data_IF_081928370091
#
_entry.id   IF_081928370091
#
_cell.length_a   1.000
_cell.length_b   1.000
_cell.length_c   1.000
_cell.angle_alpha   90.00
_cell.angle_beta   90.00
_cell.angle_gamma   90.00
#
_symmetry.space_group_name_H-M   'P 1'
#
loop_
_entity.id
_entity.type
_entity.pdbx_description
1 polymer ?
#
# COMPACT_ATOMS: atom_id res chain seq x y z
N UNK A 1 -5.00 -16.09 5.80
CA UNK A 1 -3.95 -14.96 5.71
C UNK A 1 -3.36 -15.28 6.99
N UNK A 2 -4.09 -14.80 8.36
CA UNK A 2 -3.39 -14.87 9.46
C UNK A 2 -2.54 -15.62 10.05
N UNK A 3 -3.07 -16.99 9.58
CA UNK A 3 -2.79 -18.21 9.49
C UNK A 3 -1.12 -18.53 9.06
N UNK A 4 -0.45 -18.12 8.30
CA UNK A 4 0.51 -18.41 7.87
C UNK A 4 1.56 -16.81 8.10
N UNK A 5 0.88 -16.11 9.05
CA UNK A 5 2.25 -14.85 9.52
C UNK A 5 2.89 -15.64 10.41
N UNK A 6 4.29 -14.62 9.90
CA UNK A 6 5.73 -14.93 10.46
C UNK A 6 5.04 -14.64 11.71
N UNK A 7 5.62 -15.59 12.92
CA UNK A 7 5.40 -15.15 14.58
C UNK A 7 6.61 -14.87 14.91
N UNK A 8 8.40 -15.27 14.27
CA UNK A 8 9.59 -15.24 14.59
C UNK A 8 10.54 -14.35 13.55
N UNK A 9 11.05 -14.21 14.03
CA UNK A 9 12.21 -13.36 13.03
C UNK A 9 13.05 -13.78 11.81
N UNK A 10 12.81 -15.48 12.25
CA UNK A 10 13.80 -16.67 11.35
C UNK A 10 12.96 -17.13 10.54
N UNK A 11 11.08 -16.67 10.50
CA UNK A 11 9.87 -16.95 9.36
C UNK A 11 10.04 -16.34 8.49
N UNK A 12 10.45 -14.79 8.80
CA UNK A 12 10.88 -13.94 7.52
C UNK A 12 11.13 -14.21 6.33
N UNK A 13 10.42 -14.34 5.09
CA UNK A 13 11.17 -14.53 4.23
C UNK A 13 11.45 -13.68 3.51
N UNK A 14 12.71 -13.67 2.70
CA UNK A 14 12.86 -12.91 1.71
C UNK A 14 13.82 -11.18 2.56
N UNK A 15 13.91 -10.92 3.26
CA UNK A 15 14.17 -10.14 4.31
C UNK A 15 15.61 -9.67 5.00
N UNK A 16 16.76 -10.58 4.61
CA UNK A 16 17.97 -10.87 5.49
C UNK A 16 18.47 -9.56 5.92
N UNK A 17 18.73 -8.59 5.17
CA UNK A 17 19.17 -7.84 5.99
C UNK A 17 18.21 -6.85 6.98
N UNK A 18 17.15 -6.25 6.73
CA UNK A 18 16.09 -6.09 7.65
C UNK A 18 16.19 -7.25 9.01
N UNK A 19 16.08 -8.36 9.21
CA UNK A 19 15.98 -9.20 10.07
C UNK A 19 17.23 -9.57 10.86
N UNK A 20 18.10 -8.89 10.65
CA UNK A 20 19.82 -9.38 10.88
C UNK A 20 19.69 -8.07 11.78
N UNK A 21 19.25 -6.71 11.24
CA UNK A 21 19.50 -5.46 11.90
C UNK A 21 18.20 -5.62 12.75
N UNK A 22 17.09 -5.91 12.66
CA UNK A 22 15.93 -6.45 14.14
C UNK A 22 16.33 -6.81 14.73
N UNK A 23 16.89 -8.05 14.74
CA UNK A 23 17.80 -8.80 15.93
C UNK A 23 19.00 -8.11 16.37
N UNK A 24 19.43 -7.14 15.85
CA UNK A 24 20.86 -6.61 17.01
C UNK A 24 19.51 -5.38 17.81
N UNK A 25 18.26 -5.38 17.42
CA UNK A 25 17.74 -4.19 18.31
C UNK A 25 17.12 -5.09 19.76
N UNK A 26 17.00 -6.20 18.90
CA UNK A 26 15.75 -7.05 20.01
C UNK A 26 17.10 -7.58 21.21
N UNK A 27 17.84 -8.14 20.68
CA UNK A 27 19.18 -8.61 21.27
C UNK A 27 20.09 -7.00 22.41
N UNK A 28 19.82 -6.12 21.78
CA UNK A 28 20.52 -4.91 22.64
C UNK A 28 19.38 -4.27 23.82
N UNK A 29 18.32 -4.75 24.40
CA UNK A 29 17.35 -4.17 24.68
C UNK A 29 17.08 -2.89 24.35
N UNK A 30 17.46 -2.27 24.12
CA UNK A 30 17.30 -0.52 23.41
C UNK A 30 16.71 -0.40 21.71
N UNK A 31 15.89 0.07 22.13
CA UNK A 31 14.77 0.56 20.48
C UNK A 31 14.88 1.81 20.59
N UNK A 32 15.47 1.86 19.29
CA UNK A 32 15.38 3.57 18.47
C UNK A 32 14.31 3.65 17.90
N UNK A 33 13.64 5.41 17.69
CA UNK A 33 13.09 4.90 17.33
C UNK A 33 13.40 4.18 15.52
N UNK A 34 11.90 3.84 14.77
CA UNK A 34 12.51 2.98 13.23
C UNK A 34 11.46 3.23 12.67
N UNK A 35 11.96 3.24 11.14
CA UNK A 35 11.00 3.93 10.06
C UNK A 35 11.48 2.35 9.14
N UNK A 36 10.21 1.97 9.19
CA UNK A 36 10.09 0.77 7.99
C UNK A 36 9.61 0.76 6.69
N UNK A 37 10.67 0.80 5.36
CA UNK A 37 10.12 1.37 4.23
C UNK A 37 10.24 0.18 3.28
N UNK A 38 9.30 -0.30 2.34
CA UNK A 38 9.43 -0.64 1.18
C UNK A 38 7.96 -1.24 0.96
N UNK A 39 8.16 -2.04 -0.37
CA UNK A 39 6.44 -1.73 -1.00
C UNK A 39 5.07 -2.93 -0.09
N UNK A 40 4.54 -2.91 -0.57
CA UNK A 40 3.42 -3.52 0.38
C UNK A 40 3.77 -4.90 0.33
N UNK A 41 2.74 -5.86 1.64
CA UNK A 41 3.33 -7.32 1.47
C UNK A 41 4.50 -7.86 1.80
N UNK A 42 5.80 -6.73 1.78
CA UNK A 42 6.90 -7.01 2.04
C UNK A 42 7.15 -7.40 3.28
N UNK A 43 6.13 -7.74 4.39
CA UNK A 43 6.58 -7.88 5.59
C UNK A 43 6.58 -7.04 6.92
N UNK A 44 6.60 -5.33 6.65
CA UNK A 44 6.40 -4.70 7.53
C UNK A 44 6.43 -4.71 8.62
N UNK A 45 4.47 -5.18 8.43
CA UNK A 45 3.90 -4.75 9.95
C UNK A 45 4.34 -6.24 10.70
N UNK A 46 4.46 -7.47 10.12
CA UNK A 46 4.45 -8.64 10.71
C UNK A 46 5.87 -8.42 11.50
N UNK A 47 6.83 -8.20 11.00
CA UNK A 47 8.40 -7.36 11.74
C UNK A 47 8.16 -6.92 12.57
N UNK A 48 7.28 -5.63 12.68
CA UNK A 48 6.95 -4.57 13.85
C UNK A 48 6.68 -5.52 14.94
N UNK A 49 5.36 -6.38 14.53
CA UNK A 49 5.09 -6.66 15.18
C UNK A 49 5.95 -7.74 16.34
N UNK A 50 6.36 -8.89 15.58
CA UNK A 50 7.37 -9.34 15.96
C UNK A 50 8.74 -8.73 16.98
N UNK A 51 9.26 -7.82 16.47
CA UNK A 51 10.29 -6.85 17.43
C UNK A 51 9.61 -6.40 18.68
N UNK A 52 8.38 -5.90 18.75
CA UNK A 52 7.79 -5.39 20.04
C UNK A 52 7.01 -6.70 20.70
N UNK A 53 6.91 -7.92 20.22
CA UNK A 53 6.97 -9.04 21.13
C UNK A 53 8.32 -9.47 22.03
N UNK A 54 9.48 -9.01 21.03
CA UNK A 54 10.55 -9.48 21.70
C UNK A 54 11.28 -8.34 22.60
N UNK A 55 11.31 -7.54 21.82
CA UNK A 55 11.92 -6.08 22.57
C UNK A 55 10.92 -5.97 24.08
N UNK A 56 9.07 -6.36 24.52
CA UNK A 56 8.32 -6.47 25.41
C UNK A 56 8.27 -7.66 26.26
N UNK A 57 9.03 -8.49 26.02
CA UNK A 57 9.52 -9.66 26.37
C UNK A 57 8.17 -10.18 26.48
N UNK A 58 7.42 -10.22 25.72
CA UNK A 58 5.74 -10.82 25.66
C UNK A 58 4.89 -9.88 26.50
N UNK A 59 4.98 -8.66 27.00
CA UNK A 59 4.52 -7.99 27.60
C UNK A 59 3.42 -7.16 26.81
N UNK A 60 2.81 -7.42 26.78
CA UNK A 60 2.52 -6.62 24.92
C UNK A 60 1.20 -5.70 25.15
N UNK A 61 0.21 -6.61 26.54
CA UNK A 61 -0.84 -5.60 27.04
C UNK A 61 -0.44 -4.67 27.46
N UNK A 62 -1.23 -3.37 27.20
CA UNK A 62 -0.82 -1.89 27.82
C UNK A 62 0.66 -1.08 27.29
N UNK A 63 1.68 -1.82 26.98
CA UNK A 63 3.00 -1.46 25.76
C UNK A 63 2.85 -1.14 24.89
N UNK A 64 2.04 -2.36 24.29
CA UNK A 64 2.17 -1.74 22.55
C UNK A 64 1.13 -1.35 22.02
N UNK A 65 0.96 0.03 21.03
CA UNK A 65 -0.09 0.04 20.68
C UNK A 65 0.45 -0.03 19.38
N UNK A 66 -0.48 -0.73 17.91
CA UNK A 66 -1.01 -0.42 16.59
C UNK A 66 -1.93 0.34 16.75
N UNK A 67 -1.56 1.21 15.59
CA UNK A 67 -2.06 2.39 15.10
C UNK A 67 -2.04 2.54 13.48
N UNK A 68 -3.27 2.52 12.56
CA UNK A 68 -3.33 2.78 11.25
C UNK A 68 -3.15 4.18 11.32
N UNK A 69 -2.57 5.09 10.10
CA UNK A 69 -2.38 6.26 9.88
C UNK A 69 -3.50 6.97 10.06
N UNK A 70 -4.37 6.18 9.32
CA UNK A 70 -6.02 7.27 9.19
C UNK A 70 -6.53 7.15 10.36
N UNK A 71 -6.29 6.35 11.53
CA UNK A 71 -7.25 6.61 12.61
C UNK A 71 -6.57 7.63 13.17
N UNK A 72 -5.55 8.40 12.79
CA UNK A 72 -4.88 9.22 13.48
C UNK A 72 -5.92 10.71 13.32
N UNK A 73 -6.56 10.89 12.16
CA UNK A 73 -7.07 12.16 11.76
C UNK A 73 -8.65 12.27 12.45
N UNK A 74 -8.50 10.65 13.43
CA UNK A 74 -10.24 10.92 13.80
C UNK A 74 -10.03 11.88 14.88
N UNK A 75 -11.08 12.83 15.35
CA UNK A 75 -11.04 13.18 16.42
C UNK A 75 -11.37 12.55 17.36
N UNK A 76 -10.71 13.11 19.09
CA UNK A 76 -11.83 12.31 19.94
C UNK A 76 -12.47 13.38 20.78
N UNK A 77 -14.18 12.81 21.12
CA UNK A 77 -14.92 13.50 21.94
C UNK A 77 -14.28 13.90 23.26
N UNK A 78 -14.64 15.17 23.76
CA UNK A 78 -14.25 14.99 24.79
C UNK A 78 -15.20 15.79 25.78
N UNK A 79 -15.41 14.96 27.04
CA UNK A 79 -16.35 16.04 28.10
C UNK A 79 -16.26 17.13 28.17
N UNK A 80 -16.24 17.93 28.33
CA UNK A 80 -15.92 19.52 29.29
C UNK A 80 -16.98 20.06 30.05
N UNK A 81 -17.38 19.90 31.79
CA UNK A 81 -17.98 20.40 32.34
C UNK A 81 -17.71 22.03 32.17
N UNK A 82 -18.91 22.53 31.89
CA UNK A 82 -19.23 24.00 32.16
C UNK A 82 -20.54 24.06 32.90
N UNK A 83 -19.86 25.16 33.68
CA UNK A 83 -20.72 25.22 34.37
C UNK A 83 -21.84 26.62 33.60
N UNK A 84 -23.10 26.49 33.96
CA UNK A 84 -23.47 27.90 33.42
C UNK A 84 -24.23 28.89 34.39
N UNK A 85 -24.51 29.76 34.27
CA UNK A 85 -24.28 31.40 34.78
C UNK A 85 -25.83 30.52 36.47
N UNK A 86 -26.16 29.85 35.70
CA UNK A 86 -27.57 29.60 36.96
C UNK A 86 -27.05 28.48 37.58
N UNK A 87 -25.51 27.70 37.90
CA UNK A 87 -24.88 26.94 38.35
C UNK A 87 -25.28 25.48 38.42
N UNK A 88 -26.15 25.25 37.00
CA UNK A 88 -26.44 24.35 36.25
C UNK A 88 -25.01 23.41 35.52
N UNK A 89 -24.50 22.64 35.85
CA UNK A 89 -23.17 21.42 35.50
C UNK A 89 -23.38 20.92 34.04
N UNK A 90 -23.29 21.39 32.80
CA UNK A 90 -23.75 21.19 31.20
C UNK A 90 -22.45 19.81 30.98
N UNK A 91 -22.71 19.06 30.71
CA UNK A 91 -21.81 18.18 30.37
C UNK A 91 -21.69 18.69 28.33
N UNK A 92 -20.61 19.17 27.86
CA UNK A 92 -20.13 19.88 26.72
C UNK A 92 -19.22 19.06 25.96
N UNK A 93 -19.94 18.08 25.11
CA UNK A 93 -18.91 17.41 24.37
C UNK A 93 -17.98 18.11 23.32
N UNK A 94 -16.88 18.09 23.29
CA UNK A 94 -16.04 18.97 23.00
C UNK A 94 -14.90 17.81 21.97
N UNK A 95 -14.42 18.23 20.59
CA UNK A 95 -13.69 17.41 19.89
C UNK A 95 -12.38 17.36 20.20
N UNK A 96 -11.75 16.66 20.49
CA UNK A 96 -10.09 17.49 20.37
C UNK A 96 -9.64 17.45 19.16
N UNK A 97 -9.09 18.56 18.50
CA UNK A 97 -8.57 18.75 17.57
C UNK A 97 -7.04 18.12 17.25
N UNK A 98 -6.77 17.47 18.47
CA UNK A 98 -5.22 16.73 17.89
C UNK A 98 -5.35 15.66 16.87
N UNK A 99 -4.66 15.24 16.35
CA UNK A 99 -4.36 13.83 15.51
C UNK A 99 -4.25 13.25 16.45
N UNK A 100 -3.00 13.19 16.95
CA UNK A 100 -1.96 12.97 17.61
C UNK A 100 -2.65 12.20 19.03
N UNK A 101 -3.86 12.47 19.06
CA UNK A 101 -4.27 12.65 20.78
C UNK A 101 -4.12 10.63 21.27
N UNK A 102 -4.06 9.56 20.90
CA UNK A 102 -4.27 8.53 21.45
C UNK A 102 -2.97 8.12 20.85
N UNK A 103 -1.79 8.60 20.45
CA UNK A 103 0.09 8.18 20.57
C UNK A 103 0.52 9.05 21.73
N UNK A 104 -0.07 10.61 21.64
CA UNK A 104 0.08 11.10 23.42
C UNK A 104 0.03 10.40 24.77
N UNK A 105 -1.61 10.15 24.54
CA UNK A 105 -2.19 9.36 25.58
C UNK A 105 -1.36 8.23 25.80
N UNK A 106 -1.14 7.74 25.37
CA UNK A 106 -0.50 6.40 25.51
C UNK A 106 1.05 6.60 26.07
N UNK A 107 1.45 7.56 24.99
CA UNK A 107 3.60 7.86 25.21
C UNK A 107 3.47 8.46 26.68
N UNK A 108 2.61 9.11 27.20
CA UNK A 108 2.18 10.04 28.43
C UNK A 108 2.38 9.03 29.36
N UNK A 109 1.54 7.67 29.46
CA UNK A 109 1.65 6.69 30.63
C UNK A 109 2.74 5.93 31.12
N UNK A 110 3.21 5.46 32.13
CA UNK A 110 4.04 4.58 32.19
C UNK A 110 4.15 3.56 31.37
N UNK A 111 4.79 2.60 31.51
CA UNK A 111 5.52 1.23 31.35
C UNK A 111 4.76 0.84 32.29
N UNK A 112 3.83 -1.04 32.20
CA UNK A 112 3.14 -1.36 32.78
C UNK A 112 4.14 -2.96 33.58
N UNK A 113 4.13 -3.26 34.31
CA UNK A 113 4.88 -4.61 34.32
C UNK A 113 6.29 -4.82 34.13
N UNK A 114 7.08 -3.44 34.91
CA UNK A 114 8.56 -3.34 34.65
C UNK A 114 9.26 -3.44 33.50
N UNK A 115 8.37 -3.21 32.15
CA UNK A 115 9.53 -3.03 30.93
C UNK A 115 9.90 -1.84 30.97
N UNK A 116 10.60 -1.27 30.48
CA UNK A 116 12.21 -0.38 30.14
C UNK A 116 11.17 1.02 29.48
N UNK A 117 10.41 0.34 28.39
CA UNK A 117 9.33 1.37 27.85
C UNK A 117 8.20 0.52 27.01
N UNK A 118 7.49 1.73 26.27
CA UNK A 118 6.51 1.49 25.61
C UNK A 118 7.13 0.85 24.10
N UNK A 119 5.92 0.63 23.08
CA UNK A 119 6.47 0.57 21.26
C UNK A 119 5.19 1.23 20.75
N UNK A 120 4.77 1.89 20.35
CA UNK A 120 4.15 2.55 19.40
C UNK A 120 4.46 2.04 18.10
N UNK A 121 3.09 1.72 17.24
CA UNK A 121 3.92 0.94 15.95
C UNK A 121 2.61 1.91 15.18
N UNK A 122 2.86 2.76 13.99
CA UNK A 122 2.19 3.28 13.09
C UNK A 122 2.49 2.89 11.77
N UNK A 123 1.33 2.14 11.41
CA UNK A 123 0.90 2.07 9.53
C UNK A 123 1.23 3.15 8.93
N UNK A 124 1.58 2.62 7.44
CA UNK A 124 0.81 3.77 6.50
C UNK A 124 1.43 5.12 6.85
N UNK A 125 2.29 5.80 7.19
CA UNK A 125 2.61 7.30 7.77
C UNK A 125 2.83 8.19 6.65
N UNK A 126 3.18 7.61 5.46
CA UNK A 126 2.76 8.23 4.24
C UNK A 126 1.54 8.46 3.59
N UNK A 127 0.79 8.19 4.14
CA UNK A 127 -0.50 8.66 4.35
C UNK A 127 -0.91 10.16 4.98
N UNK A 128 -0.03 10.93 5.92
CA UNK A 128 -0.76 11.65 6.76
C UNK A 128 -0.06 12.71 5.96
N UNK A 129 -0.64 13.64 6.35
CA UNK A 129 -0.32 15.34 5.87
C UNK A 129 1.02 15.63 6.57
N UNK A 130 1.48 16.60 6.13
CA UNK A 130 2.80 17.07 6.30
C UNK A 130 2.40 18.26 7.55
N UNK A 131 1.36 18.66 8.40
CA UNK A 131 1.52 19.05 9.74
C UNK A 131 0.92 17.72 10.59
N UNK A 132 0.38 17.10 10.40
CA UNK A 132 0.75 15.64 11.21
C UNK A 132 2.04 14.86 11.00
N UNK A 133 2.81 15.01 10.14
CA UNK A 133 3.81 14.53 10.37
C UNK A 133 4.94 15.42 11.51
N UNK A 134 4.92 16.48 10.97
CA UNK A 134 5.15 17.51 12.04
C UNK A 134 5.11 17.39 13.92
N UNK A 135 3.85 17.38 13.58
CA UNK A 135 3.02 16.85 15.20
C UNK A 135 3.67 15.55 15.70
N UNK A 136 3.74 14.64 14.81
CA UNK A 136 4.41 13.42 15.51
C UNK A 136 5.80 13.80 15.67
N UNK A 137 6.65 14.17 14.76
CA UNK A 137 8.21 14.37 15.05
C UNK A 137 7.97 14.97 16.66
N UNK A 138 7.56 15.69 16.41
CA UNK A 138 7.54 16.46 18.15
C UNK A 138 7.14 15.54 19.30
N UNK A 139 5.96 15.03 19.12
CA UNK A 139 5.61 13.42 20.13
C UNK A 139 6.57 12.65 20.13
N UNK A 140 7.59 12.05 19.30
CA UNK A 140 8.49 11.51 19.31
C UNK A 140 9.53 11.88 20.20
N UNK A 141 9.85 13.16 19.90
CA UNK A 141 11.11 14.07 21.07
C UNK A 141 11.17 14.03 22.15
N UNK A 142 9.29 14.50 22.33
CA UNK A 142 9.26 14.35 23.60
C UNK A 142 8.91 13.46 24.72
N UNK A 143 8.65 12.43 23.86
CA UNK A 143 8.31 10.90 24.65
C UNK A 143 9.52 10.09 24.34
N UNK A 144 10.07 10.33 24.04
CA UNK A 144 11.61 9.41 23.57
C UNK A 144 11.57 8.64 24.45
N UNK A 145 11.81 8.59 25.74
CA UNK A 145 12.48 8.16 26.97
C UNK A 145 11.36 7.08 27.71
N UNK A 146 10.16 7.53 26.84
CA UNK A 146 8.99 6.50 27.45
C UNK A 146 8.56 5.54 26.28
N UNK A 147 9.01 6.23 24.88
CA UNK A 147 7.98 5.32 23.92
C UNK A 147 8.76 5.37 22.86
N UNK A 148 9.35 4.26 22.60
CA UNK A 148 9.89 3.83 20.87
C UNK A 148 8.60 4.08 19.73
N UNK A 149 9.24 4.29 18.87
CA UNK A 149 7.77 4.42 17.73
C UNK A 149 8.77 3.49 16.53
N UNK A 150 7.63 2.84 16.18
CA UNK A 150 7.82 1.96 14.43
C UNK A 150 7.18 2.73 13.95
N UNK A 151 7.42 3.47 12.85
CA UNK A 151 6.75 3.71 11.84
C UNK A 151 7.28 2.90 10.55
N UNK A 152 5.85 2.87 9.66
CA UNK A 152 5.98 2.29 8.05
C UNK A 152 5.64 3.20 7.46
N UNK A 153 5.85 2.78 5.81
CA UNK A 153 6.08 3.53 4.59
C UNK A 153 5.70 2.67 3.81
N UNK A 154 5.06 3.07 2.42
CA UNK A 154 5.61 2.41 1.22
C UNK A 154 6.31 3.11 0.27
N UNK A 155 6.14 4.91 0.67
CA UNK A 155 6.60 5.60 -0.57
C UNK A 155 7.84 6.28 0.97
N UNK A 156 8.98 6.02 0.97
CA UNK A 156 9.47 6.85 1.61
C UNK A 156 10.14 8.63 1.19
N UNK A 157 9.68 9.24 0.14
CA UNK A 157 9.59 10.35 -0.30
C UNK A 157 8.62 11.09 0.42
N UNK A 158 7.45 10.51 0.88
CA UNK A 158 6.34 11.25 1.16
C UNK A 158 6.14 12.02 2.81
N UNK A 159 7.80 10.85 3.63
CA UNK A 159 8.14 11.17 4.54
C UNK A 159 8.93 12.57 4.84
N UNK A 160 8.30 13.35 5.56
CA UNK A 160 9.12 14.71 5.71
C UNK A 160 10.99 14.35 6.42
N UNK A 161 11.88 14.94 6.09
CA UNK A 161 12.99 14.81 6.57
C UNK A 161 12.86 14.27 7.69
N UNK A 162 12.73 16.37 8.88
CA UNK A 162 12.93 15.71 9.78
C UNK A 162 12.12 14.49 11.04
N UNK A 163 11.44 13.68 10.30
CA UNK A 163 11.18 12.54 11.11
C UNK A 163 12.07 11.88 10.82
N UNK A 164 12.59 11.34 9.39
CA UNK A 164 13.52 10.23 8.54
C UNK A 164 14.60 10.66 9.27
N UNK A 165 15.00 11.57 9.40
CA UNK A 165 16.59 12.06 10.39
C UNK A 165 16.35 11.97 12.59
N UNK A 166 15.28 11.51 12.85
CA UNK A 166 15.24 10.63 14.23
C UNK A 166 14.72 9.23 14.09
N UNK A 167 14.73 8.62 13.00
CA UNK A 167 14.56 7.31 13.04
C UNK A 167 15.55 6.66 12.06
N UNK A 168 16.02 5.07 12.95
CA UNK A 168 17.17 4.27 12.04
C UNK A 168 16.08 3.86 10.53
N UNK A 169 16.45 3.70 9.47
CA UNK A 169 15.68 3.59 8.22
C UNK A 169 15.76 2.16 8.08
N UNK A 170 14.91 1.21 7.79
CA UNK A 170 15.12 -0.40 8.12
C UNK A 170 14.28 -0.76 6.70
N UNK A 171 15.00 -0.88 5.81
CA UNK A 171 14.50 -0.76 4.24
C UNK A 171 14.16 -2.32 4.00
N UNK A 172 12.77 -2.68 3.63
CA UNK A 172 12.30 -3.82 2.94
C UNK A 172 12.75 -4.20 1.24
N UNK A 173 12.65 -4.88 1.13
CA UNK A 173 12.71 -5.23 -0.47
C UNK A 173 11.18 -6.33 -1.25
N UNK A 174 11.18 -6.07 -2.63
CA UNK A 174 10.17 -7.13 -3.01
C UNK A 174 10.24 -8.17 -2.42
N UNK A 175 10.10 -9.24 -2.05
CA UNK A 175 10.35 -10.77 -1.72
C UNK A 175 10.35 -11.21 -3.66
N UNK A 176 12.05 -11.84 -3.50
CA UNK A 176 12.31 -12.13 -4.87
C UNK A 176 11.62 -13.58 -5.02
N UNK A 177 11.32 -13.36 -6.50
CA UNK A 177 10.31 -14.08 -6.76
C UNK A 177 10.29 -16.82 -6.26
N UNK A 178 11.58 -16.46 -6.79
CA UNK A 178 12.02 -17.92 -6.28
C UNK A 178 11.82 -18.21 -4.53
N UNK A 179 12.05 -17.34 -3.88
CA UNK A 179 11.02 -17.36 -2.49
C UNK A 179 9.94 -17.30 -2.16
N UNK A 180 9.44 -16.91 -3.09
CA UNK A 180 8.02 -16.48 -2.65
C UNK A 180 7.19 -17.48 -3.75
N UNK A 181 7.49 -18.52 -4.47
CA UNK A 181 6.93 -19.48 -5.22
C UNK A 181 7.14 -20.82 -4.49
N UNK A 182 8.47 -20.81 -3.57
CA UNK A 182 8.54 -22.06 -2.66
C UNK A 182 7.74 -21.87 -1.63
N UNK A 183 6.97 -20.43 -1.21
CA UNK A 183 6.83 -20.35 -0.07
C UNK A 183 4.93 -20.43 -0.35
N UNK A 184 4.81 -20.05 -1.70
CA UNK A 184 3.41 -20.62 -1.85
C UNK A 184 3.55 -22.29 -2.08
N UNK A 185 4.22 -22.84 -2.66
CA UNK A 185 4.61 -24.49 -2.79
C UNK A 185 3.91 -25.19 -1.35
N UNK A 186 4.72 -24.32 -0.33
CA UNK A 186 4.85 -25.01 0.61
C UNK A 186 3.38 -24.82 1.63
N UNK A 187 2.54 -23.15 1.65
CA UNK A 187 1.35 -23.33 2.23
C UNK A 187 0.01 -24.00 1.39
N UNK A 188 0.53 -24.57 -0.14
CA UNK A 188 -0.23 -24.97 -1.04
C UNK A 188 -0.04 -26.63 -0.33
N UNK A 189 0.81 -27.17 -0.28
CA UNK A 189 0.97 -28.53 0.28
C UNK A 189 0.01 -29.19 1.83
N UNK A 190 0.64 -27.20 2.76
CA UNK A 190 0.08 -27.72 4.04
C UNK A 190 -2.11 -27.35 4.13
N UNK A 191 -2.32 -26.99 2.88
CA UNK A 191 -3.63 -26.46 2.99
C UNK A 191 -3.96 -28.20 2.11
N UNK A 192 -3.31 -28.73 1.76
CA UNK A 192 -3.75 -29.96 0.44
C UNK A 192 -4.15 -29.70 -0.79
N UNK A 193 -3.70 -28.35 -1.32
CA UNK A 193 -4.46 -27.42 -2.23
C UNK A 193 -3.26 -27.84 -3.21
N UNK A 194 -3.88 -28.85 -4.76
CA UNK A 194 -3.20 -29.42 -5.32
C UNK A 194 -2.38 -28.05 -6.82
N UNK A 195 -1.46 -27.38 -7.36
CA UNK A 195 -1.03 -27.14 -8.16
C UNK A 195 -0.28 -27.66 -8.58
N UNK A 196 -0.66 -26.85 -10.40
CA UNK A 196 -0.04 -27.67 -11.68
C UNK A 196 1.63 -26.83 -11.53
N UNK A 197 2.61 -27.79 -12.10
CA UNK A 197 3.50 -27.25 -12.87
C UNK A 197 3.88 -25.89 -12.74
N UNK A 198 4.30 -24.57 -11.86
CA UNK A 198 4.65 -23.44 -12.68
C UNK A 198 3.79 -22.61 -12.00
N UNK A 199 2.25 -23.25 -11.44
CA UNK A 199 1.04 -22.08 -11.01
C UNK A 199 1.73 -21.03 -10.08
N UNK A 200 2.45 -21.75 -8.86
CA UNK A 200 2.77 -20.96 -7.98
C UNK A 200 4.16 -19.96 -8.64
N UNK A 201 4.76 -20.24 -9.57
CA UNK A 201 5.60 -19.06 -9.65
C UNK A 201 4.90 -17.89 -10.80
N UNK A 202 4.23 -18.50 -11.74
CA UNK A 202 2.56 -17.82 -12.08
C UNK A 202 2.00 -16.83 -10.82
N UNK A 203 2.03 -17.02 -10.22
CA UNK A 203 1.36 -15.99 -8.97
C UNK A 203 2.41 -15.33 -8.29
N UNK A 204 3.98 -15.50 -8.37
CA UNK A 204 4.40 -15.38 -7.39
C UNK A 204 5.28 -13.79 -8.70
N UNK A 205 5.47 -14.12 -9.82
CA UNK A 205 5.59 -13.51 -10.99
C UNK A 205 4.88 -12.53 -11.15
N UNK A 206 3.21 -12.35 -11.03
CA UNK A 206 2.20 -11.82 -11.19
C UNK A 206 1.89 -10.21 -10.27
N UNK A 207 2.30 -10.79 -8.98
CA UNK A 207 2.07 -9.80 -7.71
C UNK A 207 3.85 -8.87 -7.05
N UNK A 208 4.84 -9.35 -8.31
CA UNK A 208 5.86 -8.82 -7.97
C UNK A 208 6.29 -9.06 -6.29
N UNK A 209 6.57 -10.14 -6.19
CA UNK A 209 6.64 -9.91 -4.47
C UNK A 209 6.37 -9.73 -3.50
N UNK A 210 4.75 -9.19 -3.86
CA UNK A 210 3.69 -8.91 -2.45
C UNK A 210 3.16 -10.07 -2.38
N UNK A 211 4.02 -10.84 -1.10
CA UNK A 211 3.36 -12.18 -0.87
C UNK A 211 2.01 -11.85 0.03
N UNK A 212 1.10 -10.92 0.17
CA UNK A 212 -0.57 -10.99 0.95
C UNK A 212 -1.48 -10.86 -0.46
N UNK A 213 -1.00 -10.35 -1.30
CA UNK A 213 -2.00 -10.50 -2.53
C UNK A 213 -1.56 -11.85 -2.96
N UNK A 214 -0.17 -12.44 -3.73
CA UNK A 214 -0.24 -13.56 -3.93
C UNK A 214 -0.89 -15.00 -3.19
N UNK A 215 -0.85 -14.72 -1.43
CA UNK A 215 -1.55 -16.01 -0.45
C UNK A 215 -3.06 -15.58 -1.00
N UNK A 216 -3.27 -14.51 -1.14
CA UNK A 216 -4.91 -14.10 -1.43
C UNK A 216 -5.33 -14.46 -2.83
N UNK A 217 -4.52 -14.73 -3.98
CA UNK A 217 -5.07 -15.18 -4.78
C UNK A 217 -4.82 -16.73 -4.89
N UNK A 218 -3.46 -17.12 -3.71
CA UNK A 218 -3.97 -18.68 -3.78
C UNK A 218 -5.31 -19.20 -3.04
N UNK A 219 -5.53 -18.45 -2.30
CA UNK A 219 -6.55 -18.43 -1.32
C UNK A 219 -8.52 -18.82 -2.16
N UNK A 220 -8.03 -17.69 -3.41
CA UNK A 220 -9.03 -17.22 -4.18
C UNK A 220 -9.49 -18.60 -5.00
N UNK A 221 -8.27 -18.68 -5.90
CA UNK A 221 -7.92 -20.04 -6.83
C UNK A 221 -8.83 -21.58 -6.11
N UNK A 222 -7.96 -21.95 -4.66
CA UNK A 222 -8.40 -23.11 -3.75
C UNK A 222 -9.77 -22.74 -3.39
N UNK A 223 -10.35 -21.87 -3.78
CA UNK A 223 -11.99 -21.86 -3.39
C UNK A 223 -12.60 -22.22 -4.38
N UNK A 224 -11.90 -22.43 -5.78
CA UNK A 224 -12.37 -22.70 -6.98
C UNK A 224 -12.93 -24.42 -6.96
N UNK A 225 -12.27 -25.42 -5.84
CA UNK A 225 -11.91 -26.69 -5.83
C UNK A 225 -11.28 -27.43 -6.85
N UNK A 226 -10.58 -26.66 -7.96
CA UNK A 226 -10.25 -27.40 -9.08
C UNK A 226 -8.89 -27.72 -8.65
N UNK A 227 -7.50 -27.66 -9.55
CA UNK A 227 -6.31 -27.93 -9.35
C UNK A 227 -6.10 -26.91 -10.20
N UNK A 228 -5.03 -26.34 -9.50
CA UNK A 228 -5.15 -24.50 -9.70
C UNK A 228 -3.59 -24.55 -10.82
N UNK A 229 -4.14 -24.43 -12.14
CA UNK A 229 -2.88 -24.20 -13.10
C UNK A 229 -3.08 -23.10 -13.72
N UNK A 230 -1.69 -23.06 -14.49
CA UNK A 230 -1.43 -21.46 -15.22
C UNK A 230 -2.64 -20.72 -15.79
N UNK A 231 -3.30 -21.40 -16.54
CA UNK A 231 -4.89 -20.68 -17.19
C UNK A 231 -5.65 -20.29 -15.89
N UNK A 232 -5.80 -21.06 -14.94
CA UNK A 232 -6.32 -20.77 -13.86
C UNK A 232 -6.29 -18.98 -13.20
N UNK A 233 -4.60 -19.54 -12.98
CA UNK A 233 -4.02 -18.04 -11.75
C UNK A 233 -4.00 -16.62 -13.64
N UNK A 234 -3.94 -17.25 -14.46
CA UNK A 234 -3.89 -16.16 -15.35
C UNK A 234 -5.65 -15.36 -15.64
N UNK A 235 -6.43 -16.21 -15.72
CA UNK A 235 -7.96 -15.69 -15.58
C UNK A 235 -8.10 -15.26 -14.59
N UNK A 236 -7.47 -15.33 -13.37
CA UNK A 236 -7.26 -14.50 -11.82
C UNK A 236 -6.76 -13.51 -12.49
N UNK A 237 -5.60 -13.56 -12.27
CA UNK A 237 -4.87 -12.45 -12.64
C UNK A 237 -4.90 -11.24 -13.56
N UNK A 238 -5.25 -11.75 -14.60
CA UNK A 238 -6.02 -11.00 -15.63
C UNK A 238 -7.17 -10.85 -15.28
N UNK A 239 -7.24 -9.39 -14.25
CA UNK A 239 -8.95 -9.06 -14.19
C UNK A 239 -8.91 -8.66 -15.66
N UNK A 240 -10.58 -8.64 -15.55
CA UNK A 240 -11.27 -8.80 -17.12
C UNK A 240 -10.40 -7.26 -17.71
N UNK A 241 -10.17 -6.23 -16.76
CA UNK A 241 -9.86 -4.86 -16.43
C UNK A 241 -8.53 -4.72 -17.45
N UNK A 242 -7.24 -5.76 -17.68
CA UNK A 242 -6.06 -5.55 -18.16
C UNK A 242 -6.61 -5.88 -19.57
N UNK A 243 -7.41 -7.08 -20.18
CA UNK A 243 -7.74 -7.29 -21.55
C UNK A 243 -8.51 -6.44 -21.70
N UNK A 244 -9.29 -5.87 -21.06
CA UNK A 244 -9.67 -4.51 -21.87
C UNK A 244 -9.03 -3.49 -21.79
N UNK A 245 -8.50 -2.90 -21.08
CA UNK A 245 -7.50 -1.48 -21.06
C UNK A 245 -6.40 -2.42 -22.62
N UNK A 246 -6.33 -3.12 -22.82
CA UNK A 246 -5.55 -3.81 -23.66
C UNK A 246 -6.48 -3.78 -25.23
N UNK A 247 -7.94 -3.84 -25.43
CA UNK A 247 -8.60 -4.07 -26.32
C UNK A 247 -9.06 -2.37 -26.16
N UNK A 248 -8.87 -1.48 -25.67
CA UNK A 248 -9.15 -0.07 -25.02
C UNK A 248 -7.94 0.44 -25.97
N UNK A 249 -6.58 0.85 -25.87
CA UNK A 249 -5.84 0.69 -26.35
C UNK A 249 -5.45 0.71 -27.92
N UNK A 250 -5.74 -0.92 -28.12
CA UNK A 250 -5.66 -1.01 -29.54
C UNK A 250 -6.54 -0.31 -30.16
N UNK A 251 -8.04 -0.22 -29.92
CA UNK A 251 -8.87 0.76 -29.89
C UNK A 251 -8.46 1.98 -30.64
N UNK A 252 -7.94 2.65 -29.68
CA UNK A 252 -7.11 4.21 -29.20
C UNK A 252 -6.54 4.48 -30.64
N UNK A 253 -5.29 3.47 -30.55
CA UNK A 253 -4.47 3.22 -32.11
C UNK A 253 -4.77 3.23 -33.31
N UNK A 254 -5.86 2.37 -33.49
CA UNK A 254 -6.65 2.03 -34.45
C UNK A 254 -7.52 3.75 -35.09
N UNK A 255 -7.64 4.37 -33.95
CA UNK A 255 -8.12 5.73 -34.57
C UNK A 255 -9.66 5.60 -34.12
N UNK A 256 -9.84 4.48 -33.50
CA UNK A 256 -11.40 4.20 -33.02
C UNK A 256 -11.62 5.05 -31.61
N UNK A 257 -11.67 6.12 -31.28
CA UNK A 257 -11.77 6.75 -30.20
C UNK A 257 -13.40 6.78 -29.53
N UNK A 258 -14.33 6.09 -29.96
CA UNK A 258 -15.90 5.71 -29.51
C UNK A 258 -15.52 4.62 -28.93
N UNK A 259 -15.15 3.66 -29.62
CA UNK A 259 -14.79 2.29 -29.30
C UNK A 259 -13.98 2.83 -28.05
N UNK A 260 -13.34 3.00 -27.87
CA UNK A 260 -12.38 3.37 -26.69
C UNK A 260 -12.25 3.50 -25.51
N UNK A 261 -13.54 4.74 -25.94
CA UNK A 261 -14.19 5.41 -24.59
C UNK A 261 -15.27 4.56 -24.20
N UNK A 262 -16.18 3.80 -25.10
CA UNK A 262 -17.04 2.91 -24.28
C UNK A 262 -16.21 1.93 -23.56
N UNK A 263 -15.40 1.05 -23.89
CA UNK A 263 -14.21 0.30 -23.50
C UNK A 263 -13.91 1.11 -21.67
N UNK A 264 -13.47 2.46 -22.09
CA UNK A 264 -13.11 2.88 -20.11
C UNK A 264 -14.33 3.32 -19.72
N UNK A 265 -15.43 3.21 -19.76
CA UNK A 265 -16.52 3.11 -19.21
C UNK A 265 -17.29 1.70 -18.42
N UNK A 266 -16.91 1.00 -19.56
CA UNK A 266 -17.11 -0.29 -19.13
C UNK A 266 -16.02 -0.25 -17.58
N UNK A 267 -14.50 -0.30 -17.97
CA UNK A 267 -13.96 -0.55 -17.07
C UNK A 267 -14.15 0.12 -15.71
N UNK A 268 -14.06 1.59 -15.88
CA UNK A 268 -14.44 2.73 -14.84
C UNK A 268 -16.10 2.29 -14.13
N UNK A 269 -16.83 2.17 -14.52
CA UNK A 269 -18.42 2.10 -14.24
C UNK A 269 -18.88 0.98 -13.85
N UNK A 270 -18.98 -0.23 -14.52
CA UNK A 270 -19.14 -1.50 -14.38
C UNK A 270 -17.92 -2.35 -13.79
N UNK A 271 -16.98 -2.03 -13.96
CA UNK A 271 -15.16 -2.73 -13.56
C UNK A 271 -15.24 -2.30 -11.86
N UNK A 272 -15.35 -0.89 -11.52
CA UNK A 272 -15.39 0.00 -10.36
C UNK A 272 -13.76 0.60 -10.93
N UNK A 273 -13.27 0.33 -11.42
CA UNK A 273 -11.99 0.75 -11.70
C UNK A 273 -11.70 2.28 -11.27
N UNK A 274 -10.52 2.99 -10.85
CA UNK A 274 -10.52 4.34 -10.60
C UNK A 274 -9.58 4.89 -11.74
N UNK A 275 -9.71 6.32 -11.91
CA UNK A 275 -9.00 6.49 -12.97
C UNK A 275 -7.16 6.33 -12.63
N UNK A 276 -6.64 6.10 -11.52
CA UNK A 276 -5.73 5.84 -11.14
C UNK A 276 -5.07 4.50 -11.32
N UNK A 277 -6.41 3.19 -11.30
CA UNK A 277 -5.76 2.18 -11.66
C UNK A 277 -5.59 1.98 -13.02
N UNK A 278 -7.07 2.70 -13.69
CA UNK A 278 -6.68 2.30 -15.60
C UNK A 278 -5.45 3.17 -16.08
N UNK A 279 -4.84 4.36 -15.31
CA UNK A 279 -3.84 4.98 -16.04
C UNK A 279 -2.45 3.84 -16.01
N UNK A 280 -2.09 3.41 -14.56
CA UNK A 280 -1.48 2.10 -14.21
C UNK A 280 -1.01 0.90 -14.89
N UNK A 281 -2.52 0.54 -15.34
CA UNK A 281 -2.84 -0.34 -16.74
C UNK A 281 -2.29 -0.15 -17.58
N UNK A 282 -2.98 1.46 -18.22
CA UNK A 282 -2.67 1.73 -19.58
C UNK A 282 -0.75 1.70 -19.62
N UNK A 283 -0.20 2.43 -18.61
CA UNK A 283 1.58 2.23 -18.00
C UNK A 283 2.14 0.90 -18.40
N UNK A 284 1.64 0.08 -18.01
CA UNK A 284 1.94 -1.12 -18.07
C UNK A 284 1.97 -1.84 -19.50
N UNK A 285 0.74 -1.98 -20.56
CA UNK A 285 0.68 -2.17 -21.62
C UNK A 285 1.19 -1.51 -22.61
N UNK A 286 1.49 -0.06 -22.70
CA UNK A 286 2.02 0.70 -23.42
C UNK A 286 3.59 0.27 -23.96
N UNK A 287 4.24 -0.57 -22.92
CA UNK A 287 5.06 -1.06 -22.94
C UNK A 287 5.15 -2.42 -23.79
N UNK A 288 4.43 -2.77 -24.10
CA UNK A 288 3.93 -4.54 -25.07
C UNK A 288 3.22 -4.00 -26.37
N UNK A 289 2.72 -2.53 -26.62
CA UNK A 289 2.32 -2.37 -27.83
C UNK A 289 3.06 -2.39 -28.97
N UNK A 290 4.87 -2.55 -28.82
CA UNK A 290 5.48 -2.70 -30.48
C UNK A 290 5.33 -1.24 -30.44
N UNK A 291 5.69 -0.05 -29.93
CA UNK A 291 5.35 1.25 -30.88
C UNK A 291 6.91 1.39 -31.37
N UNK A 292 7.33 2.58 -32.26
CA UNK A 292 8.57 3.00 -32.29
C UNK A 292 8.59 3.73 -31.08
N UNK A 293 10.02 3.72 -31.31
CA UNK A 293 10.30 4.77 -29.96
C UNK A 293 10.25 6.10 -29.78
N UNK A 294 10.21 7.12 -30.96
CA UNK A 294 9.30 8.10 -30.81
C UNK A 294 8.30 8.50 -29.98
N UNK A 295 7.26 6.99 -30.89
CA UNK A 295 5.98 6.78 -30.19
C UNK A 295 5.98 6.49 -29.07
N UNK A 296 6.65 5.56 -28.52
CA UNK A 296 6.53 5.12 -27.46
C UNK A 296 7.04 6.25 -25.86
N UNK A 297 8.28 7.47 -26.46
CA UNK A 297 8.36 8.52 -26.02
C UNK A 297 7.53 9.44 -25.65
N UNK A 298 6.32 9.57 -26.85
CA UNK A 298 5.23 10.21 -26.61
C UNK A 298 4.19 10.19 -26.27
N UNK A 299 3.97 8.62 -25.73
CA UNK A 299 2.82 8.59 -25.26
C UNK A 299 3.55 8.38 -23.55
N UNK A 300 4.37 7.91 -23.36
CA UNK A 300 5.05 8.00 -22.09
C UNK A 300 5.26 9.53 -21.68
N UNK A 301 5.52 10.41 -21.96
CA UNK A 301 5.28 11.83 -21.67
C UNK A 301 3.43 12.01 -21.61
N UNK A 302 2.66 11.57 -22.49
CA UNK A 302 1.52 11.86 -22.25
C UNK A 302 1.09 11.58 -21.07
N UNK A 303 0.69 9.66 -20.45
CA UNK A 303 0.70 9.05 -19.76
C UNK A 303 1.02 9.93 -18.57
N UNK A 304 2.11 10.04 -18.44
CA UNK A 304 2.89 11.30 -17.11
C UNK A 304 1.90 12.52 -16.83
N UNK A 305 1.95 13.38 -17.96
CA UNK A 305 1.36 14.29 -17.90
C UNK A 305 -0.13 14.11 -17.24
N UNK A 306 -0.95 13.05 -17.96
CA UNK A 306 -2.45 12.58 -17.80
C UNK A 306 -2.18 12.21 -15.81
N UNK A 307 -0.93 11.27 -15.30
CA UNK A 307 -1.48 10.79 -13.85
C UNK A 307 -1.26 12.03 -13.11
N UNK A 308 0.10 12.79 -13.58
CA UNK A 308 -0.05 14.25 -12.55
C UNK A 308 -1.02 15.16 -12.93
N UNK A 309 -2.23 15.24 -13.36
CA UNK A 309 -3.47 16.02 -13.44
C UNK A 309 -4.35 15.35 -12.43
N UNK A 310 -4.51 13.60 -12.74
CA UNK A 310 -5.20 12.95 -11.59
C UNK A 310 -4.63 12.96 -10.50
N UNK A 311 -3.81 13.02 -10.02
CA UNK A 311 -2.83 13.56 -8.83
C UNK A 311 -3.21 14.54 -7.71
N UNK A 312 -3.35 15.78 -8.74
CA UNK A 312 -4.09 16.91 -8.03
C UNK A 312 -4.87 17.26 -7.45
N UNK A 313 -5.46 16.22 -8.14
CA UNK A 313 -7.52 16.17 -7.81
C UNK A 313 -7.65 15.88 -6.81
N UNK A 314 -7.02 15.55 -5.72
CA UNK A 314 -7.49 14.66 -4.52
C UNK A 314 -8.84 13.66 -4.50
N UNK A 315 -8.93 13.23 -3.24
CA UNK A 315 -10.27 12.24 -2.83
C UNK A 315 -11.22 12.61 -2.49
N UNK A 316 -12.46 12.41 -4.01
CA UNK A 316 -13.83 12.81 -3.91
C UNK A 316 -14.57 12.14 -4.69
N UNK A 317 -15.57 12.34 -4.42
CA UNK A 317 -16.41 11.72 -5.62
C UNK A 317 -17.09 12.84 -6.98
N UNK A 318 -16.33 13.70 -6.73
CA UNK A 318 -15.95 14.86 -7.85
C UNK A 318 -15.54 14.56 -8.72
N UNK A 319 -14.33 13.68 -8.00
CA UNK A 319 -13.16 12.98 -8.98
C UNK A 319 -12.91 12.27 -9.73
N UNK A 320 -14.10 11.19 -9.95
CA UNK A 320 -14.40 10.42 -11.14
C UNK A 320 -14.51 10.55 -12.01
N UNK A 321 -15.44 11.67 -12.48
CA UNK A 321 -15.73 12.34 -13.81
C UNK A 321 -14.71 13.06 -14.54
N UNK A 322 -13.83 13.41 -13.21
CA UNK A 322 -12.41 14.19 -13.76
C UNK A 322 -11.50 13.43 -14.29
N UNK A 323 -11.23 12.46 -13.39
CA UNK A 323 -10.28 11.17 -14.07
C UNK A 323 -10.55 10.88 -15.23
N UNK A 324 -11.77 10.45 -15.38
CA UNK A 324 -12.53 9.63 -16.84
C UNK A 324 -11.86 11.07 -17.82
N UNK A 325 -12.34 12.07 -17.81
CA UNK A 325 -11.98 13.26 -18.76
C UNK A 325 -10.50 13.42 -18.97
N UNK A 326 -9.60 13.21 -18.25
CA UNK A 326 -8.27 13.30 -18.31
C UNK A 326 -7.50 11.60 -19.29
N UNK A 327 -8.59 10.58 -18.82
CA UNK A 327 -7.95 9.56 -19.81
C UNK A 327 -8.71 9.66 -20.89
N UNK A 328 -9.74 9.87 -20.98
CA UNK A 328 -11.14 10.57 -22.65
C UNK A 328 -9.91 11.63 -23.32
N UNK A 329 -9.33 12.59 -22.78
CA UNK A 329 -8.30 13.22 -23.74
C UNK A 329 -6.72 12.57 -23.89
N UNK A 330 -6.73 11.65 -22.96
CA UNK A 330 -4.90 10.30 -23.14
C UNK A 330 -5.73 10.15 -24.47
N UNK A 331 -7.30 8.73 -24.45
CA UNK A 331 -7.20 8.28 -25.66
C UNK A 331 -7.64 8.80 -27.12
N UNK A 332 -8.33 10.17 -26.96
CA UNK A 332 -8.22 11.13 -27.90
C UNK A 332 -7.29 11.48 -28.47
N UNK A 333 -5.84 11.72 -28.05
CA UNK A 333 -4.09 12.12 -28.42
C UNK A 333 -3.73 10.57 -29.41
N UNK A 334 -4.06 9.69 -28.74
CA UNK A 334 -3.88 8.64 -29.20
C UNK A 334 -4.72 7.94 -30.53
N UNK A 335 -5.92 8.12 -30.56
CA UNK A 335 -6.28 7.91 -31.86
C UNK A 335 -5.88 9.09 -33.06
N UNK A 336 -6.11 10.30 -32.54
CA UNK A 336 -5.61 11.31 -33.40
C UNK A 336 -3.92 10.55 -34.20
N UNK A 337 -3.29 10.24 -33.25
CA UNK A 337 -1.76 9.43 -33.69
C UNK A 337 -1.88 8.71 -34.80
N UNK A 338 -2.91 7.38 -34.63
CA UNK A 338 -3.18 6.42 -34.91
C UNK A 338 -3.44 6.93 -36.59
N UNK A 339 -4.42 7.74 -36.67
CA UNK A 339 -4.98 8.06 -37.82
C UNK A 339 -4.07 8.44 -38.63
N UNK A 340 -2.97 9.46 -37.76
CA UNK A 340 -2.19 9.92 -38.81
C UNK A 340 -1.40 8.84 -39.34
N UNK A 341 -0.74 7.58 -39.03
CA UNK A 341 -0.15 6.91 -39.26
C UNK A 341 -0.54 6.34 -40.41
N UNK A 342 -2.10 5.85 -40.58
CA UNK A 342 -2.91 4.98 -41.73
C UNK A 342 -2.91 5.92 -42.54
N UNK A 343 -2.40 7.24 -42.98
CA UNK A 343 -2.97 7.84 -43.69
C UNK A 343 -0.93 7.82 -44.44
N UNK A 344 -0.48 8.28 -43.64
CA UNK A 344 0.93 7.43 -43.96
C UNK A 344 1.77 6.46 -44.45
N UNK A 345 0.94 5.48 -44.60
CA UNK A 345 0.73 4.05 -45.01
C UNK A 345 0.10 3.55 -46.13
N UNK A 346 -0.57 4.84 -46.89
CA UNK A 346 -1.19 4.68 -48.24
C UNK A 346 -0.46 4.97 -49.12
N UNK A 347 0.48 4.47 -50.12
CA UNK A 347 1.29 5.11 -51.54
C UNK A 347 0.99 5.90 -52.48
#
# INVERSE_FOLDING_TARGET
MEKYRPKTLDEVIGQPQAVDRLRSFSQSGSLPHLLFCGPPGSGKTSCALILAREVLEGMIEGNFLEIDASDLTKSRPVEQKSDDEDGATRTVIKKDSSPLWRIREFATTTSIDGVRFRVAFIDDVDTLSKEVQEALRRTMEVYSGNCAFILSCNHPAMIIDPVKSRCNVVRFNPIPQDILTKRLEEIASLEGVELANGAAGGMAMAYNGDIRRAMGMLQAAAASGKKIDLDLVFKLTDSPATDATGKMLSAALAGDFMKARDTLDTLMIEGGMSGREVIDSIQRQALTLGLSDPDAVRLMDKIGDTDHRIAQCGSGAMNASFERIQIESLLAYLSMTGRKRRRSSIP
#
